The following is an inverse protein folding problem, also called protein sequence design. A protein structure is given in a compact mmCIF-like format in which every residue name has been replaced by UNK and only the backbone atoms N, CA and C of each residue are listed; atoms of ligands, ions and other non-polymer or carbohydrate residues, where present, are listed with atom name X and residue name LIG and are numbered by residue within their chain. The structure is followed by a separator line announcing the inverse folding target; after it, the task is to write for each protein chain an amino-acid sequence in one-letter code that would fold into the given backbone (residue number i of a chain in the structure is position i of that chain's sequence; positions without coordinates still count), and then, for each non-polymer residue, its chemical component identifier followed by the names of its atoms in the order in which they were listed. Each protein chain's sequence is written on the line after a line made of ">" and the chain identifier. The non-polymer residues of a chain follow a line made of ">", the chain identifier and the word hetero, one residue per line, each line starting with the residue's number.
data_IF_570410799684
#
_entry.id   IF_570410799684
#
_cell.length_a   1.000
_cell.length_b   1.000
_cell.length_c   1.000
_cell.angle_alpha   90.00
_cell.angle_beta   90.00
_cell.angle_gamma   90.00
#
_symmetry.space_group_name_H-M   'P 1'
#
loop_
_entity.id
_entity.type
_entity.pdbx_description
1 polymer ?
#
# COMPACT_ATOMS: atom_id res chain seq x y z
N UNK A 1 11.00 13.66 -12.16
CA UNK A 1 11.20 13.01 -12.98
C UNK A 1 10.34 11.95 -13.06
N UNK A 2 9.25 11.14 -13.55
CA UNK A 2 8.81 9.74 -13.34
C UNK A 2 9.76 8.76 -13.76
N UNK A 3 9.83 7.89 -13.10
CA UNK A 3 11.19 6.72 -13.74
C UNK A 3 10.07 5.99 -14.87
N UNK A 4 10.68 6.01 -16.25
CA UNK A 4 9.92 5.19 -17.43
C UNK A 4 9.94 3.81 -16.88
N UNK A 5 10.65 2.84 -16.13
CA UNK A 5 10.25 2.18 -15.52
C UNK A 5 10.07 1.22 -14.33
N UNK A 6 9.24 1.89 -13.26
CA UNK A 6 9.00 1.37 -11.93
C UNK A 6 9.04 0.16 -11.66
N UNK A 7 8.46 -0.80 -12.98
CA UNK A 7 8.64 -2.23 -13.01
C UNK A 7 9.99 -2.55 -14.14
N UNK A 8 10.71 -3.12 -14.41
CA UNK A 8 11.62 -3.78 -15.41
C UNK A 8 10.48 -4.93 -15.74
N UNK A 9 11.16 -5.36 -17.11
CA UNK A 9 10.22 -6.23 -17.98
C UNK A 9 10.60 -7.76 -17.20
N UNK A 10 11.15 -8.08 -16.11
CA UNK A 10 11.13 -9.47 -15.26
C UNK A 10 9.78 -9.36 -14.38
N UNK A 11 10.06 -7.85 -13.41
CA UNK A 11 9.15 -7.66 -12.35
C UNK A 11 7.47 -8.33 -13.05
N UNK A 12 7.53 -7.12 -14.20
CA UNK A 12 6.07 -7.03 -14.91
C UNK A 12 5.81 -8.55 -15.42
N UNK A 13 6.46 -9.65 -16.17
CA UNK A 13 6.11 -10.42 -15.90
C UNK A 13 6.10 -11.89 -15.06
N UNK A 14 6.88 -11.63 -13.74
CA UNK A 14 6.75 -11.95 -12.59
C UNK A 14 5.27 -11.93 -11.91
N UNK A 15 4.51 -10.49 -12.03
CA UNK A 15 3.64 -9.98 -11.87
C UNK A 15 2.44 -11.18 -12.67
N UNK A 16 2.39 -10.55 -14.16
CA UNK A 16 1.70 -11.38 -15.26
C UNK A 16 1.39 -12.87 -14.97
N UNK A 17 2.39 -13.43 -14.47
CA UNK A 17 2.60 -14.99 -14.52
C UNK A 17 2.12 -15.33 -12.93
N UNK A 18 2.24 -14.73 -12.12
CA UNK A 18 2.09 -15.50 -10.43
C UNK A 18 1.07 -14.68 -10.22
N UNK A 19 0.67 -13.34 -10.56
CA UNK A 19 -0.24 -12.47 -9.67
C UNK A 19 0.12 -11.70 -8.36
N UNK A 20 1.56 -11.91 -8.17
CA UNK A 20 1.85 -10.83 -7.23
C UNK A 20 3.17 -10.50 -7.67
N UNK A 21 3.84 -9.47 -6.81
CA UNK A 21 5.36 -9.36 -6.77
C UNK A 21 6.24 -9.06 -5.40
N UNK A 22 7.04 -9.26 -5.42
CA UNK A 22 8.02 -9.53 -3.99
C UNK A 22 8.95 -8.22 -3.96
N UNK A 23 8.52 -7.09 -3.52
CA UNK A 23 9.37 -5.93 -3.12
C UNK A 23 10.46 -5.90 -2.20
N UNK A 24 11.89 -6.39 -2.09
CA UNK A 24 12.46 -6.56 -1.36
C UNK A 24 12.93 -4.62 -0.38
N UNK A 25 13.23 -4.78 0.83
CA UNK A 25 13.22 -3.67 1.37
C UNK A 25 12.57 -2.35 1.39
N UNK A 26 10.87 -2.79 0.98
CA UNK A 26 9.96 -1.31 0.61
C UNK A 26 10.22 -0.68 2.40
N UNK A 27 10.45 -1.51 3.36
CA UNK A 27 10.66 -0.58 4.47
C UNK A 27 12.10 -0.04 4.86
N UNK A 28 12.36 1.32 5.40
CA UNK A 28 13.66 1.08 6.31
C UNK A 28 13.29 0.27 7.32
N UNK A 29 14.45 0.42 8.14
CA UNK A 29 14.54 -0.25 9.62
C UNK A 29 13.83 0.83 10.17
N UNK A 30 14.19 1.92 10.07
CA UNK A 30 13.71 3.19 11.26
C UNK A 30 12.00 3.03 11.07
N UNK A 31 11.61 3.10 9.98
CA UNK A 31 10.03 2.68 9.77
C UNK A 31 9.37 1.48 10.57
N UNK A 32 10.29 0.23 10.23
CA UNK A 32 10.20 -0.68 11.28
C UNK A 32 9.81 -0.89 12.25
N UNK A 33 11.41 -0.13 13.16
CA UNK A 33 11.26 -0.22 14.01
C UNK A 33 10.48 1.17 14.85
N UNK A 34 9.66 1.78 14.47
CA UNK A 34 8.92 2.90 14.57
C UNK A 34 7.17 2.31 14.64
N UNK A 35 6.61 1.18 13.65
CA UNK A 35 5.99 0.52 13.61
C UNK A 35 5.79 -0.53 14.84
N UNK A 36 7.16 -1.34 15.04
CA UNK A 36 6.93 -1.61 15.96
C UNK A 36 6.48 -1.37 17.49
N UNK A 37 7.26 -0.18 17.86
CA UNK A 37 6.59 0.80 19.26
C UNK A 37 5.43 1.02 19.44
N UNK A 38 4.42 1.22 17.91
CA UNK A 38 3.02 1.41 17.36
C UNK A 38 1.93 -0.15 17.76
N UNK A 39 2.79 -1.31 17.73
CA UNK A 39 2.06 -2.09 18.18
C UNK A 39 1.64 -2.50 19.48
N UNK A 40 0.44 -2.61 20.03
CA UNK A 40 -0.42 -2.55 21.50
C UNK A 40 -0.53 -4.07 21.64
N UNK A 41 -0.83 -4.97 20.81
CA UNK A 41 -0.96 -6.25 20.85
C UNK A 41 -0.43 -7.26 19.98
N UNK A 42 0.23 -8.43 20.22
CA UNK A 42 0.81 -9.15 19.56
C UNK A 42 0.00 -9.97 18.17
N UNK A 43 -1.02 -9.62 18.23
CA UNK A 43 -1.95 -9.45 16.87
C UNK A 43 -3.25 -9.18 17.14
N UNK A 44 -3.12 -8.01 16.11
CA UNK A 44 -4.66 -7.30 16.73
C UNK A 44 -5.90 -8.09 15.83
N UNK A 45 -6.00 -9.14 17.00
CA UNK A 45 -7.59 -9.65 16.67
C UNK A 45 -8.63 -8.91 17.51
N UNK A 46 -9.36 -7.97 16.57
CA UNK A 46 -10.38 -7.65 17.08
C UNK A 46 -11.53 -8.00 17.67
N UNK A 47 -12.00 -7.93 18.77
CA UNK A 47 -13.07 -9.16 19.23
C UNK A 47 -14.28 -8.74 18.98
N UNK A 48 -14.59 -7.30 18.31
CA UNK A 48 -15.48 -6.30 18.33
C UNK A 48 -15.95 -5.49 16.77
N UNK A 49 -16.30 -5.55 15.77
CA UNK A 49 -16.34 -4.31 14.91
C UNK A 49 -16.64 -2.91 14.97
N UNK A 50 -17.14 -2.64 16.48
CA UNK A 50 -16.83 -0.96 17.25
C UNK A 50 -15.21 -0.69 17.59
N UNK A 51 -14.04 -1.86 17.58
CA UNK A 51 -12.85 -1.61 17.62
C UNK A 51 -11.95 -1.32 16.07
N UNK A 52 -12.78 -1.22 14.89
CA UNK A 52 -12.45 -0.65 13.53
C UNK A 52 -12.02 0.69 14.07
N UNK A 53 -12.82 1.42 14.45
CA UNK A 53 -12.47 2.53 14.59
C UNK A 53 -11.04 3.00 15.41
N UNK A 54 -10.61 2.06 16.16
CA UNK A 54 -9.09 1.60 16.67
C UNK A 54 -8.32 0.91 16.16
N UNK A 55 -8.74 0.82 14.36
CA UNK A 55 -7.58 0.22 13.59
C UNK A 55 -6.45 0.89 13.42
N UNK A 56 -5.19 0.07 12.22
CA UNK A 56 -3.74 0.80 12.37
C UNK A 56 -3.39 2.16 11.73
N UNK A 57 -4.82 2.74 11.03
CA UNK A 57 -4.42 4.05 10.32
C UNK A 57 -4.97 5.22 11.37
N UNK A 58 -5.51 4.85 12.71
CA UNK A 58 -5.79 5.85 13.79
C UNK A 58 -4.65 5.45 14.88
N UNK A 59 -3.36 4.51 14.90
CA UNK A 59 -2.91 4.40 16.01
C UNK A 59 -1.05 5.26 15.79
N UNK A 60 -1.04 5.90 14.98
CA UNK A 60 0.04 6.56 14.38
C UNK A 60 0.02 6.63 13.35
N UNK A 61 0.75 7.89 12.90
CA UNK A 61 0.96 8.70 11.31
C UNK A 61 1.69 7.28 10.47
N UNK A 62 2.18 7.08 11.08
CA UNK A 62 3.50 6.11 10.47
C UNK A 62 2.74 5.22 9.76
N UNK A 63 1.33 4.27 9.74
CA UNK A 63 0.66 3.51 8.94
C UNK A 63 -0.46 4.00 8.59
N UNK A 64 -0.83 5.33 8.21
CA UNK A 64 -1.27 6.62 7.44
C UNK A 64 -0.41 6.06 5.86
N UNK A 65 1.30 6.66 6.32
CA UNK A 65 2.43 7.11 5.59
C UNK A 65 2.49 5.63 4.70
N UNK A 66 2.16 4.64 5.13
CA UNK A 66 2.50 3.37 4.56
C UNK A 66 2.34 3.20 3.46
N UNK A 67 0.44 4.07 3.02
CA UNK A 67 0.04 4.12 1.69
C UNK A 67 -0.20 5.18 0.72
N UNK A 68 1.64 5.53 1.10
CA UNK A 68 1.93 6.85 0.09
C UNK A 68 3.54 6.49 -0.19
N UNK A 69 3.81 4.94 0.48
CA UNK A 69 4.98 5.05 0.69
C UNK A 69 5.85 5.02 -0.99
N UNK A 70 7.01 5.76 -1.20
CA UNK A 70 7.64 6.18 -2.31
C UNK A 70 8.41 5.57 -3.07
N UNK A 71 9.06 4.26 -2.51
CA UNK A 71 8.89 3.02 -2.78
C UNK A 71 8.33 1.87 -3.75
N UNK A 72 7.02 2.14 -3.16
CA UNK A 72 5.68 1.05 -4.12
C UNK A 72 4.78 2.31 -4.67
N UNK A 73 4.73 3.57 -4.59
CA UNK A 73 3.75 4.82 -5.13
C UNK A 73 3.72 4.29 -7.00
N UNK A 74 5.31 3.99 -7.94
CA UNK A 74 5.82 4.09 -8.60
C UNK A 74 5.17 2.66 -9.69
N UNK A 75 5.65 2.16 -8.55
CA UNK A 75 4.84 0.28 -9.21
C UNK A 75 3.42 0.17 -9.16
N UNK A 76 3.07 0.76 -8.11
CA UNK A 76 1.33 1.19 -8.03
C UNK A 76 0.48 1.33 -8.80
N UNK A 77 0.94 2.49 -9.63
CA UNK A 77 1.08 3.74 -10.51
C UNK A 77 0.94 2.52 -11.89
N UNK A 78 2.33 2.03 -11.73
CA UNK A 78 2.28 1.60 -13.27
C UNK A 78 1.69 -0.18 -13.19
N UNK A 79 0.68 -0.21 -12.44
CA UNK A 79 0.61 -2.20 -11.61
C UNK A 79 -1.07 -1.49 -12.27
N UNK A 80 -1.27 -0.82 -11.91
CA UNK A 80 -3.21 -0.47 -11.53
C UNK A 80 -3.54 0.60 -11.54
N UNK A 81 -2.67 2.31 -11.69
CA UNK A 81 -3.03 3.42 -12.61
C UNK A 81 -3.87 3.58 -13.69
N UNK A 82 -4.62 4.55 -14.10
CA UNK A 82 -4.93 5.02 -15.35
C UNK A 82 -4.10 5.96 -15.94
N UNK A 83 -3.18 5.60 -16.83
CA UNK A 83 -1.66 5.96 -17.19
C UNK A 83 -2.58 7.20 -18.13
N UNK A 84 -3.76 7.34 -18.82
CA UNK A 84 -4.64 8.35 -19.44
C UNK A 84 -4.58 9.80 -18.26
N UNK A 85 -5.27 9.21 -17.31
CA UNK A 85 -6.23 10.38 -16.03
C UNK A 85 -4.40 10.90 -15.28
N UNK A 86 -3.16 10.15 -15.74
CA UNK A 86 -1.92 10.28 -14.82
C UNK A 86 -1.11 11.03 -16.11
N UNK A 87 -1.18 11.05 -17.23
CA UNK A 87 -0.82 11.80 -18.40
C UNK A 87 -1.56 13.47 -18.57
N UNK A 88 -2.83 13.23 -18.04
CA UNK A 88 -3.79 14.09 -18.23
C UNK A 88 -3.29 15.45 -17.11
N UNK A 89 -2.91 14.57 -15.73
CA UNK A 89 -2.50 14.99 -14.60
C UNK A 89 -1.16 15.66 -14.52
N UNK A 90 -0.18 15.18 -15.14
CA UNK A 90 1.07 15.70 -15.44
C UNK A 90 0.98 17.20 -16.31
N UNK A 91 -0.06 16.75 -17.36
CA UNK A 91 -0.12 18.17 -18.82
C UNK A 91 -0.57 19.29 -17.86
N UNK A 92 -1.23 19.57 -16.86
CA UNK A 92 -2.00 20.29 -16.39
C UNK A 92 -1.24 20.67 -14.50
N UNK A 93 -0.09 19.65 -14.61
CA UNK A 93 0.32 20.31 -13.07
C UNK A 93 0.59 21.79 -13.14
N UNK A 94 0.38 22.55 -12.37
CA UNK A 94 1.11 24.11 -12.33
C UNK A 94 1.87 24.32 -11.51
N UNK A 95 1.78 23.67 -10.55
CA UNK A 95 3.19 23.28 -9.56
C UNK A 95 3.34 22.55 -8.35
N UNK A 96 2.60 21.24 -8.75
CA UNK A 96 2.07 20.63 -7.50
C UNK A 96 2.37 19.32 -8.13
N UNK A 97 3.31 17.96 -7.90
CA UNK A 97 2.85 17.14 -8.12
C UNK A 97 1.64 16.25 -8.05
N UNK A 98 1.73 15.54 -9.53
CA UNK A 98 0.11 15.08 -10.07
C UNK A 98 -0.11 13.65 -8.36
N UNK A 99 -1.67 13.41 -8.09
CA UNK A 99 -2.14 12.67 -7.23
C UNK A 99 -1.99 11.31 -8.11
N UNK A 100 -1.49 10.26 -7.19
CA UNK A 100 -1.67 9.26 -7.73
C UNK A 100 -2.69 8.24 -9.11
N UNK A 101 -3.31 8.02 -9.90
CA UNK A 101 -4.42 7.68 -10.39
C UNK A 101 -4.91 6.58 -9.88
N UNK A 102 -3.91 5.67 -9.34
CA UNK A 102 -4.91 4.21 -8.94
C UNK A 102 -5.49 4.65 -7.32
N UNK A 103 -6.40 3.98 -7.05
CA UNK A 103 -6.89 4.17 -5.14
C UNK A 103 -6.95 2.76 -4.67
N UNK A 104 -6.42 2.88 -3.38
CA UNK A 104 -6.24 1.77 -2.04
C UNK A 104 -7.46 1.78 -1.59
N UNK A 105 -8.66 1.40 -1.98
CA UNK A 105 -9.85 1.30 -1.03
C UNK A 105 -10.18 0.37 -0.08
N UNK A 106 -9.42 -0.73 0.25
CA UNK A 106 -9.83 -1.53 1.25
C UNK A 106 -8.48 -2.20 1.71
N UNK A 107 -7.62 -1.87 3.21
CA UNK A 107 -6.93 -2.34 3.68
C UNK A 107 -8.03 -4.26 4.36
N UNK A 108 -7.45 -5.14 3.33
CA UNK A 108 -7.97 -6.78 4.15
C UNK A 108 -7.10 -6.84 5.32
N UNK A 109 -7.21 -6.56 6.22
CA UNK A 109 -6.90 -7.17 7.74
C UNK A 109 -7.93 -8.47 8.02
N UNK A 110 -7.39 -9.62 7.32
CA UNK A 110 -7.36 -11.27 7.79
C UNK A 110 -7.25 -10.85 9.38
N UNK A 111 -8.23 -10.90 10.71
CA UNK A 111 -7.86 -11.78 11.78
C UNK A 111 -8.22 -13.04 11.21
N UNK A 112 -7.46 -13.96 11.63
CA UNK A 112 -7.54 -15.32 11.54
C UNK A 112 -8.53 -15.44 12.33
N UNK A 113 -9.78 -15.66 12.57
CA UNK A 113 -10.45 -16.64 13.69
C UNK A 113 -10.26 -18.37 13.47
N UNK A 114 -9.80 -19.04 14.21
CA UNK A 114 -9.57 -20.31 14.30
C UNK A 114 -10.75 -21.18 13.70
N UNK A 115 -12.08 -20.48 13.50
CA UNK A 115 -13.05 -21.44 12.47
C UNK A 115 -13.24 -20.91 11.50
N UNK A 116 -13.19 -22.14 10.54
CA UNK A 116 -13.01 -21.88 8.65
C UNK A 116 -14.33 -20.84 8.38
N UNK A 117 -14.10 -20.43 7.02
CA UNK A 117 -14.88 -19.65 6.56
C UNK A 117 -16.40 -20.24 6.17
N UNK A 118 -17.44 -20.53 6.75
CA UNK A 118 -19.09 -21.48 6.27
C UNK A 118 -19.42 -20.49 5.11
N UNK A 119 -19.17 -20.49 4.09
CA UNK A 119 -19.75 -19.84 2.72
C UNK A 119 -21.33 -19.18 2.88
#
# INVERSE_FOLDING_TARGET
>A
VLNENALNAEQKYLFDSLGYLIIPNALTRSQIDRLKTTLRRPAEQWDAPSEKSDGPLHWDPIWRDLLDLPTLSPILEALIGDHELMDRRIANAAAREPLPSYRLDHINIHTDHGEGFAG
#
